data_IF_028884335546
#
_entry.id   IF_028884335546
#
_cell.length_a   1.000
_cell.length_b   1.000
_cell.length_c   1.000
_cell.angle_alpha   90.00
_cell.angle_beta   90.00
_cell.angle_gamma   90.00
#
_symmetry.space_group_name_H-M   'P 1'
#
loop_
_entity.id
_entity.type
_entity.pdbx_description
1 polymer ?
#
# COMPACT_ATOMS: atom_id res chain seq x y z
N UNK A 1 21.01 1.72 -15.68
CA UNK A 1 19.51 1.15 -15.53
C UNK A 1 19.35 1.03 -14.22
N UNK A 2 19.88 0.50 -13.36
CA UNK A 2 19.63 0.18 -12.03
C UNK A 2 19.45 1.16 -11.09
N UNK A 3 20.83 1.81 -11.35
CA UNK A 3 21.36 3.22 -10.86
C UNK A 3 19.97 4.43 -10.96
N UNK A 4 19.08 4.44 -12.10
CA UNK A 4 18.22 5.37 -12.57
C UNK A 4 16.73 5.02 -12.09
N UNK A 5 16.83 3.92 -12.09
CA UNK A 5 15.25 3.17 -11.11
C UNK A 5 15.59 3.49 -9.93
N UNK A 6 16.46 2.92 -9.02
CA UNK A 6 16.91 3.79 -7.61
C UNK A 6 16.43 4.93 -7.55
N UNK A 7 17.22 5.92 -7.82
CA UNK A 7 17.30 7.22 -8.50
C UNK A 7 15.44 7.78 -8.82
N UNK A 8 14.97 6.96 -9.35
CA UNK A 8 13.17 7.42 -10.06
C UNK A 8 12.28 7.11 -8.87
N UNK A 9 12.73 5.75 -8.17
CA UNK A 9 11.88 5.76 -7.13
C UNK A 9 11.84 5.99 -5.85
N UNK A 10 13.60 6.63 -5.01
CA UNK A 10 13.68 8.02 -4.99
C UNK A 10 12.97 9.19 -4.99
N UNK A 11 13.15 10.06 -5.73
CA UNK A 11 12.39 10.59 -6.43
C UNK A 11 10.80 11.13 -6.18
N UNK A 12 10.30 9.31 -6.65
CA UNK A 12 8.62 9.32 -6.86
C UNK A 12 8.30 9.23 -4.88
N UNK A 13 9.12 8.17 -4.08
CA UNK A 13 8.63 7.98 -2.93
C UNK A 13 8.69 9.18 -2.08
N UNK A 14 9.37 10.54 -2.53
CA UNK A 14 10.09 11.97 -1.95
C UNK A 14 8.70 12.35 -1.89
N UNK A 15 8.22 12.98 -0.70
CA UNK A 15 6.86 13.75 -0.54
C UNK A 15 7.03 15.03 0.53
N UNK A 16 6.72 15.64 0.17
CA UNK A 16 6.54 17.02 1.59
C UNK A 16 5.31 17.06 2.65
N UNK A 17 4.51 16.01 2.00
CA UNK A 17 3.88 15.52 3.59
C UNK A 17 4.22 14.25 3.85
N UNK A 18 3.92 14.25 5.68
CA UNK A 18 3.86 13.09 6.25
C UNK A 18 3.17 11.73 5.94
N UNK A 19 3.62 10.90 5.30
CA UNK A 19 3.17 9.07 4.87
C UNK A 19 4.03 8.09 5.56
N UNK A 20 3.49 7.40 5.29
CA UNK A 20 4.28 6.02 5.36
C UNK A 20 3.99 5.13 3.82
N UNK A 21 5.15 5.01 3.33
CA UNK A 21 5.30 4.20 2.10
C UNK A 21 5.27 3.06 2.51
N UNK A 22 4.58 2.10 1.57
CA UNK A 22 4.58 0.75 1.21
C UNK A 22 5.40 1.05 -0.33
N UNK A 23 6.17 -0.21 -0.31
CA UNK A 23 5.83 -0.86 -1.74
C UNK A 23 5.74 -2.56 -1.93
N UNK A 24 5.45 -2.90 -3.28
CA UNK A 24 5.18 -4.14 -3.38
C UNK A 24 5.32 -4.77 -5.12
N UNK A 25 6.48 -5.75 -5.01
CA UNK A 25 6.66 -5.68 -6.58
C UNK A 25 5.47 -6.74 -7.36
N UNK A 26 4.93 -7.05 -8.41
CA UNK A 26 3.96 -7.57 -9.19
C UNK A 26 4.84 -8.00 -10.38
N UNK A 27 4.32 -9.35 -11.34
CA UNK A 27 5.73 -9.53 -12.24
C UNK A 27 5.35 -8.63 -13.66
N UNK A 28 3.85 -8.30 -13.60
CA UNK A 28 3.18 -8.08 -15.31
C UNK A 28 2.45 -6.32 -15.23
N UNK A 29 2.40 -5.97 -16.35
CA UNK A 29 1.80 -4.85 -16.26
C UNK A 29 0.44 -4.67 -15.84
N UNK A 30 -0.26 -5.60 -16.64
CA UNK A 30 -1.80 -6.16 -16.52
C UNK A 30 -2.41 -6.07 -14.69
N UNK A 31 -1.09 -7.06 -13.93
CA UNK A 31 -1.98 -6.51 -12.63
C UNK A 31 -1.39 -5.31 -12.30
N UNK A 32 -0.14 -4.80 -12.28
CA UNK A 32 0.17 -3.21 -12.24
C UNK A 32 -1.13 -2.02 -12.39
N UNK A 33 -1.32 -2.42 -13.25
CA UNK A 33 -2.63 -1.21 -14.02
C UNK A 33 -4.02 -1.70 -13.51
N UNK A 34 -4.43 -2.78 -12.71
CA UNK A 34 -5.62 -3.18 -11.98
C UNK A 34 -4.92 -2.87 -11.06
N UNK A 35 -4.17 -2.80 -9.90
CA UNK A 35 -4.16 -1.98 -8.23
C UNK A 35 -4.25 -0.90 -8.29
N UNK A 36 -3.56 0.09 -9.69
CA UNK A 36 -3.65 1.36 -9.93
C UNK A 36 -5.53 1.49 -9.99
N UNK A 37 -6.04 1.15 -10.59
CA UNK A 37 -7.57 1.24 -11.06
C UNK A 37 -8.64 0.56 -9.74
N UNK A 38 -8.50 -0.25 -9.20
CA UNK A 38 -9.19 -1.23 -8.84
C UNK A 38 -9.00 -1.51 -7.39
N UNK A 39 -8.00 -1.20 -6.62
CA UNK A 39 -6.91 -1.34 -5.55
C UNK A 39 -6.20 -2.19 -5.16
N UNK A 40 -5.09 -2.21 -3.91
CA UNK A 40 -4.40 -3.43 -3.39
C UNK A 40 -5.19 -4.21 -2.98
N UNK A 41 -4.55 -5.37 -3.28
CA UNK A 41 -5.12 -6.94 -2.75
C UNK A 41 -4.20 -7.19 -1.54
N UNK A 42 -4.39 -7.04 -0.16
CA UNK A 42 -3.58 -8.24 0.56
C UNK A 42 -4.49 -8.84 2.08
N UNK A 43 -3.70 -9.56 2.17
CA UNK A 43 -3.71 -11.19 3.22
C UNK A 43 -3.42 -10.33 4.57
N UNK A 44 -4.47 -10.65 5.64
CA UNK A 44 -4.28 -10.49 6.60
C UNK A 44 -3.74 -8.61 7.13
N UNK A 45 -2.43 -8.55 7.06
CA UNK A 45 -1.72 -7.44 7.04
C UNK A 45 -1.56 -6.40 6.22
N UNK A 46 -1.58 -5.55 5.65
CA UNK A 46 -0.78 -4.71 4.87
C UNK A 46 0.43 -4.99 4.52
N UNK A 47 1.42 -4.78 5.65
CA UNK A 47 2.69 -5.18 5.93
C UNK A 47 3.61 -6.56 5.72
N UNK A 48 2.38 -7.54 5.31
CA UNK A 48 2.82 -9.01 5.00
C UNK A 48 2.98 -9.04 3.74
N UNK A 49 2.37 -8.41 3.27
CA UNK A 49 2.72 -7.98 1.48
C UNK A 49 3.07 -7.28 1.07
N UNK A 50 3.57 -6.19 1.65
CA UNK A 50 4.57 -4.90 1.54
C UNK A 50 5.30 -4.84 2.17
N UNK A 51 6.76 -3.89 1.45
CA UNK A 51 7.89 -3.54 2.64
C UNK A 51 7.82 -1.88 2.95
N UNK A 52 7.67 -1.25 3.85
CA UNK A 52 7.88 -0.24 4.63
C UNK A 52 9.54 0.09 4.14
N UNK A 53 9.57 1.42 3.59
CA UNK A 53 10.67 2.39 2.74
C UNK A 53 10.01 3.81 3.42
N UNK A 54 11.56 4.08 3.51
CA UNK A 54 11.28 5.79 3.65
C UNK A 54 12.52 6.69 2.77
N UNK A 55 12.29 7.56 1.42
CA UNK A 55 13.15 8.05 0.86
C UNK A 55 14.24 8.83 1.63
N UNK A 56 13.92 9.16 2.83
CA UNK A 56 14.91 9.60 4.25
C UNK A 56 16.26 8.26 4.31
N UNK A 57 16.20 7.20 4.30
CA UNK A 57 16.64 5.87 3.58
C UNK A 57 16.65 5.44 2.91
N UNK A 58 17.42 5.72 1.70
CA UNK A 58 17.97 5.38 0.37
C UNK A 58 18.30 3.68 0.77
N UNK A 59 19.07 3.22 2.07
CA UNK A 59 19.38 1.79 2.18
C UNK A 59 18.26 0.80 2.22
N UNK A 60 17.08 1.49 2.51
CA UNK A 60 15.59 0.54 2.54
C UNK A 60 15.46 -0.38 1.33
N UNK A 61 15.62 1.29 0.36
CA UNK A 61 14.79 1.33 -0.89
C UNK A 61 15.64 0.47 -2.01
N UNK A 62 16.90 0.46 -1.66
CA UNK A 62 18.08 -0.27 -2.01
C UNK A 62 17.78 -1.92 -1.79
N UNK A 63 17.41 -1.94 -0.25
CA UNK A 63 17.38 -3.15 0.40
C UNK A 63 15.77 -4.24 -0.49
N UNK A 64 14.69 -3.31 -0.44
CA UNK A 64 13.90 -3.71 -1.29
C UNK A 64 14.14 -4.38 -2.62
N UNK A 65 14.70 -3.27 -3.73
CA UNK A 65 14.71 -3.51 -4.94
C UNK A 65 16.09 -4.76 -5.42
N UNK A 66 16.68 -5.21 -4.32
CA UNK A 66 17.58 -6.85 -4.20
C UNK A 66 16.69 -7.24 -4.00
N UNK A 67 15.94 -7.37 -2.63
CA UNK A 67 15.36 -8.71 -2.08
C UNK A 67 14.31 -8.85 -3.28
N UNK A 68 13.18 -8.28 -4.04
CA UNK A 68 12.31 -8.51 -4.09
C UNK A 68 12.48 -8.46 -5.91
N UNK A 69 13.33 -7.97 -6.66
CA UNK A 69 13.48 -7.96 -8.11
C UNK A 69 12.69 -9.63 -8.51
N UNK A 70 12.63 -10.63 -7.68
CA UNK A 70 12.40 -11.58 -8.09
C UNK A 70 11.18 -11.76 -8.60
N UNK A 71 10.34 -11.21 -7.86
CA UNK A 71 8.62 -11.01 -7.68
C UNK A 71 8.05 -9.84 -8.49
N UNK A 72 9.27 -9.53 -9.28
CA UNK A 72 8.41 -8.84 -10.54
C UNK A 72 9.45 -7.38 -10.77
N UNK A 73 9.22 -6.90 -11.77
CA UNK A 73 9.52 -5.70 -12.39
C UNK A 73 8.83 -4.56 -12.70
N UNK A 74 7.32 -4.66 -11.69
CA UNK A 74 6.55 -3.50 -11.66
C UNK A 74 6.50 -3.14 -10.20
N UNK A 75 7.17 -2.29 -9.64
CA UNK A 75 7.47 -2.08 -8.21
C UNK A 75 5.39 -0.74 -7.48
N UNK A 76 4.92 -0.99 -7.36
CA UNK A 76 3.43 -1.00 -6.78
C UNK A 76 4.30 0.67 -5.60
N UNK A 77 3.66 1.62 -5.66
CA UNK A 77 4.04 2.68 -4.38
C UNK A 77 2.86 2.89 -3.82
N UNK A 78 2.48 2.79 -2.59
CA UNK A 78 1.33 3.05 -1.67
C UNK A 78 1.96 3.88 -0.64
N UNK A 79 0.79 4.82 -0.53
CA UNK A 79 1.19 6.22 0.39
C UNK A 79 0.08 6.45 1.26
N UNK A 80 0.10 6.12 2.70
CA UNK A 80 -0.74 6.26 3.40
C UNK A 80 -0.36 7.23 4.87
N UNK A 81 -1.08 8.60 4.59
CA UNK A 81 -0.74 9.56 5.73
C UNK A 81 -0.55 9.10 6.74
N UNK A 82 0.33 9.85 7.66
CA UNK A 82 0.65 8.84 8.98
C UNK A 82 -0.69 9.43 9.50
N UNK A 83 -1.44 10.33 9.70
CA UNK A 83 -2.95 11.14 10.38
C UNK A 83 -3.70 9.61 10.21
N UNK A 84 -4.13 9.26 9.04
CA UNK A 84 -4.93 8.54 9.02
C UNK A 84 -4.80 6.75 9.83
N UNK A 85 -3.09 6.58 9.65
CA UNK A 85 -2.70 5.49 10.51
C UNK A 85 -2.58 6.02 11.79
N UNK A 86 -2.37 6.66 12.56
CA UNK A 86 -2.32 7.51 13.76
C UNK A 86 -3.94 7.15 14.52
N UNK A 87 -4.68 7.76 13.57
CA UNK A 87 -6.39 7.84 13.87
C UNK A 87 -6.83 6.56 14.29
N UNK A 88 -6.87 5.93 12.77
CA UNK A 88 -7.76 4.43 13.28
C UNK A 88 -7.06 3.62 13.90
N UNK A 89 -5.26 3.22 14.07
CA UNK A 89 -4.51 2.59 15.04
C UNK A 89 -5.25 3.09 16.30
N UNK A 90 -5.39 4.49 16.98
CA UNK A 90 -5.57 5.03 18.18
C UNK A 90 -6.98 4.05 18.39
N UNK A 91 -7.92 4.20 17.40
CA UNK A 91 -9.29 3.79 17.73
C UNK A 91 -9.33 2.59 17.55
N UNK A 92 -8.43 1.66 17.06
CA UNK A 92 -8.70 0.13 17.52
C UNK A 92 -7.49 -0.61 18.62
N UNK A 93 -6.91 0.29 19.23
CA UNK A 93 -5.84 0.03 20.34
C UNK A 93 -6.47 -1.03 21.10
N UNK A 94 -7.44 -1.48 21.29
CA UNK A 94 -8.07 -2.31 22.68
C UNK A 94 -8.65 -3.68 21.49
N UNK A 95 -8.28 -3.72 20.32
CA UNK A 95 -9.03 -4.73 18.80
C UNK A 95 -7.52 -5.14 18.78
N UNK A 96 -7.95 -6.43 18.30
CA UNK A 96 -6.85 -7.45 17.31
C UNK A 96 -6.57 -6.63 16.20
N UNK A 97 -7.57 -6.14 15.06
CA UNK A 97 -7.44 -5.69 14.03
C UNK A 97 -6.19 -4.41 13.57
N UNK A 98 -6.18 -4.67 12.43
CA UNK A 98 -5.15 -3.49 12.08
C UNK A 98 -5.46 -2.46 11.00
N UNK A 99 -5.08 -1.49 11.16
CA UNK A 99 -5.69 -0.25 10.94
C UNK A 99 -6.02 -0.30 9.25
N UNK A 100 -5.24 -0.93 8.71
CA UNK A 100 -5.53 -1.63 7.02
C UNK A 100 -6.43 -2.35 6.26
N UNK A 101 -6.68 -3.25 7.46
CA UNK A 101 -8.24 -3.58 7.23
C UNK A 101 -9.52 -2.74 6.87
N UNK A 102 -9.74 -1.71 8.02
CA UNK A 102 -10.19 -0.46 8.13
C UNK A 102 -9.81 0.14 6.24
N UNK A 103 -9.29 0.42 6.18
CA UNK A 103 -9.42 0.99 4.67
C UNK A 103 -9.48 0.19 3.07
N UNK A 104 -10.26 -1.09 3.72
CA UNK A 104 -11.00 -1.59 2.67
C UNK A 104 -11.93 -1.05 2.03
N UNK A 105 -12.57 -1.09 0.73
CA UNK A 105 -13.49 -0.79 -0.20
C UNK A 105 -14.35 -1.56 -0.05
N UNK A 106 -14.06 -2.55 -0.13
CA UNK A 106 -14.88 -4.42 -0.23
C UNK A 106 -15.23 -4.92 1.08
N UNK A 107 -16.54 -5.47 1.23
CA UNK A 107 -16.35 -6.45 2.48
C UNK A 107 -15.09 -8.02 2.20
N UNK A 108 -14.67 -8.09 3.39
CA UNK A 108 -13.18 -9.03 3.02
C UNK A 108 -13.68 -10.43 2.78
N UNK A 109 -12.85 -11.23 2.02
CA UNK A 109 -13.46 -12.35 1.09
C UNK A 109 -12.61 -13.60 1.94
N UNK A 110 -12.73 -14.67 2.23
CA UNK A 110 -12.01 -15.64 2.57
C UNK A 110 -10.97 -15.97 1.14
N UNK A 111 -10.12 -15.62 0.85
CA UNK A 111 -9.09 -16.70 -0.05
C UNK A 111 -8.77 -18.10 -0.21
N UNK A 112 -7.66 -18.39 -0.91
CA UNK A 112 -7.65 -20.12 -1.10
C UNK A 112 -6.89 -20.65 0.29
N UNK A 113 -6.63 -20.06 1.16
CA UNK A 113 -5.14 -20.22 2.11
C UNK A 113 -6.39 -19.81 3.51
N UNK A 114 -7.16 -19.80 3.61
CA UNK A 114 -8.28 -19.42 4.54
C UNK A 114 -7.73 -18.28 5.60
N UNK A 115 -7.23 -17.36 4.88
CA UNK A 115 -7.05 -15.98 5.33
C UNK A 115 -7.99 -15.27 4.97
N UNK A 116 -8.10 -14.16 5.40
CA UNK A 116 -9.61 -13.02 4.97
C UNK A 116 -8.31 -11.86 3.81
N UNK A 117 -8.61 -11.69 2.98
CA UNK A 117 -8.54 -11.05 1.66
C UNK A 117 -8.91 -9.72 1.80
N UNK A 118 -8.38 -8.39 2.15
CA UNK A 118 -8.72 -6.84 1.77
C UNK A 118 -8.54 -6.16 0.81
N UNK A 119 -9.37 -5.35 0.18
CA UNK A 119 -8.82 -4.38 -0.69
C UNK A 119 -8.60 -2.80 -0.42
N UNK A 120 -7.47 -2.25 -0.19
CA UNK A 120 -7.46 -1.27 0.18
C UNK A 120 -7.34 0.03 -1.35
N UNK A 121 -7.91 0.67 -1.04
CA UNK A 121 -8.25 1.83 -2.00
C UNK A 121 -7.54 2.43 -2.90
N UNK A 122 -8.08 2.23 -3.99
CA UNK A 122 -6.56 2.78 -4.94
C UNK A 122 -5.68 3.91 -4.77
N UNK A 123 -7.11 4.99 -4.35
CA UNK A 123 -6.56 6.55 -3.84
C UNK A 123 -5.40 6.28 -3.38
N UNK A 124 -5.18 5.22 -2.23
CA UNK A 124 -3.82 5.20 -1.37
C UNK A 124 -2.77 4.46 -2.34
N UNK A 125 -2.76 4.34 -3.40
CA UNK A 125 -1.60 3.71 -4.86
C UNK A 125 -1.31 5.18 -5.23
N UNK A 126 -0.09 5.62 -5.19
CA UNK A 126 0.46 6.60 -6.06
C UNK A 126 0.38 6.30 -7.38
N UNK A 127 1.37 5.03 -7.59
CA UNK A 127 1.35 4.64 -8.83
C UNK A 127 2.16 3.32 -9.10
N UNK A 128 2.65 3.36 -10.26
CA UNK A 128 4.00 1.73 -10.33
C UNK A 128 5.08 2.52 -11.04
N UNK A 129 6.05 1.98 -10.76
CA UNK A 129 7.34 2.65 -11.82
C UNK A 129 7.48 0.64 -12.38
N UNK A 130 8.31 1.02 -13.47
CA UNK A 130 9.08 -0.33 -14.19
C UNK A 130 10.20 -0.16 -13.83
N UNK A 131 11.02 -1.11 -13.45
CA UNK A 131 12.18 -1.18 -12.97
C UNK A 131 13.50 -1.04 -14.12
N UNK A 132 12.52 -2.29 -15.22
CA UNK A 132 13.48 -1.96 -16.85
C UNK A 132 13.31 -1.25 -17.45
N UNK A 133 12.66 -0.39 -17.45
CA UNK A 133 12.28 1.12 -18.16
C UNK A 133 12.66 2.47 -16.85
N UNK A 134 12.58 2.46 -15.88
CA UNK A 134 12.70 3.59 -14.90
C UNK A 134 11.24 4.45 -15.31
N UNK A 135 10.60 4.03 -16.24
CA UNK A 135 8.90 4.36 -15.92
C UNK A 135 8.27 4.66 -15.20
N UNK A 136 8.03 5.85 -14.68
CA UNK A 136 6.68 5.73 -13.85
C UNK A 136 5.28 6.12 -14.48
N UNK A 137 4.49 5.45 -13.73
CA UNK A 137 3.09 5.74 -14.16
C UNK A 137 2.33 6.46 -12.92
N UNK A 138 1.80 7.38 -13.13
CA UNK A 138 0.89 8.16 -11.64
C UNK A 138 -0.34 7.86 -12.14
N UNK A 139 -0.97 7.25 -10.29
CA UNK A 139 -2.49 7.43 -10.12
C UNK A 139 -2.81 8.72 -10.44
N UNK A 140 -4.00 9.13 -11.44
CA UNK A 140 -4.37 10.77 -11.07
C UNK A 140 -5.48 10.90 -10.13
N UNK A 141 -5.97 9.21 -9.18
CA UNK A 141 -6.76 9.69 -8.47
C UNK A 141 -6.56 9.55 -7.00
N UNK A 142 -5.10 10.04 -7.20
CA UNK A 142 -3.75 9.26 -5.71
C UNK A 142 -4.21 10.63 -4.89
N UNK A 143 -4.52 10.14 -3.18
CA UNK A 143 -4.99 10.92 -2.56
C UNK A 143 -4.19 10.23 -1.14
N UNK A 144 -3.22 10.50 -0.44
CA UNK A 144 -2.74 9.69 0.93
C UNK A 144 -3.29 10.18 1.80
N UNK A 145 -4.44 11.18 1.94
CA UNK A 145 -4.99 11.41 3.44
C UNK A 145 -6.62 11.09 2.71
N UNK A 146 -7.23 10.32 2.17
CA UNK A 146 -8.06 9.35 1.78
C UNK A 146 -9.05 9.52 2.73
N UNK A 147 -9.95 10.30 3.28
CA UNK A 147 -10.95 9.67 4.01
C UNK A 147 -12.41 9.35 3.63
N UNK A 148 -13.05 8.16 3.62
CA UNK A 148 -14.36 8.09 3.26
C UNK A 148 -14.88 7.62 4.04
N UNK A 149 -16.50 7.94 4.12
CA UNK A 149 -17.42 7.36 5.29
C UNK A 149 -17.64 6.24 5.68
N UNK A 150 -16.91 4.78 4.18
CA UNK A 150 -17.08 3.27 4.73
C UNK A 150 -15.77 3.25 5.60
N UNK A 151 -14.80 4.01 5.36
CA UNK A 151 -13.72 3.45 6.41
C UNK A 151 -14.06 3.47 8.00
N UNK A 152 -14.91 5.11 8.09
CA UNK A 152 -16.03 5.31 9.60
C UNK A 152 -17.06 3.99 9.87
N UNK A 153 -17.73 3.69 8.98
CA UNK A 153 -18.63 2.05 8.77
C UNK A 153 -18.06 1.37 9.23
N UNK A 154 -16.41 0.68 8.69
CA UNK A 154 -16.41 -0.81 8.76
C UNK A 154 -15.57 -0.07 10.42
N UNK A 155 -14.60 0.88 10.85
CA UNK A 155 -14.67 1.04 12.24
C UNK A 155 -15.11 0.63 13.27
N UNK A 156 -16.94 1.14 12.91
CA UNK A 156 -17.99 0.96 13.49
C UNK A 156 -18.31 -0.80 13.79
N UNK A 157 -18.55 -1.19 12.58
CA UNK A 157 -18.30 -2.42 12.42
C UNK A 157 -17.10 -3.62 13.77
N UNK A 158 -16.56 -3.04 13.38
CA UNK A 158 -15.18 -3.86 14.38
C UNK A 158 -15.48 -3.94 15.67
N UNK A 159 -15.54 -2.22 16.13
CA UNK A 159 -16.06 -2.18 17.89
C UNK A 159 -16.85 -2.59 17.82
N UNK A 160 -18.09 -2.83 17.06
CA UNK A 160 -19.48 -3.95 17.48
C UNK A 160 -19.35 -5.14 17.66
N UNK A 161 -18.08 -5.73 17.32
CA UNK A 161 -17.94 -7.02 16.86
C UNK A 161 -17.61 -7.84 18.34
N UNK A 162 -17.90 -8.97 18.66
CA UNK A 162 -17.45 -9.50 19.82
C UNK A 162 -15.53 -9.74 19.97
N UNK A 163 -15.08 -9.78 20.39
CA UNK A 163 -13.42 -10.52 20.62
C UNK A 163 -13.30 -11.51 20.32
#
# INVERSE_FOLDING_TARGET
>A
MEADYLKKLEEVIETGHEVVTFLHNTRDKVTAMRILTEGFQFQSHLDYTTDVVTAKDPVTIKYFSIVRQAYGNYTIIIQISKEIIEYYSTELKARTHHFSELLTLNEPFLGSEEDLIYCLAPNFVKGYINACTAEFVPNPNFNASLKLPQFDANLKRILQSPQ
#
